data_IF_191233094703
#
_entry.id   IF_191233094703
#
_cell.length_a   1.000
_cell.length_b   1.000
_cell.length_c   1.000
_cell.angle_alpha   90.00
_cell.angle_beta   90.00
_cell.angle_gamma   90.00
#
_symmetry.space_group_name_H-M   'P 1'
#
loop_
_entity.id
_entity.type
_entity.pdbx_description
1 polymer ?
#
# COMPACT_ATOMS: atom_id res chain seq x y z
N UNK A 1 37.95 -27.58 9.77
CA UNK A 1 38.23 -29.29 10.17
C UNK A 1 37.68 -29.77 8.96
N UNK A 2 38.71 -30.56 8.52
CA UNK A 2 39.18 -31.72 6.99
C UNK A 2 38.38 -32.82 7.52
N UNK A 3 36.86 -32.75 6.74
CA UNK A 3 36.51 -33.65 7.02
C UNK A 3 36.93 -35.10 5.95
N UNK A 4 36.71 -36.10 5.83
CA UNK A 4 37.54 -36.87 4.88
C UNK A 4 35.73 -37.60 4.33
N UNK A 5 36.01 -37.23 3.08
CA UNK A 5 34.28 -37.57 2.32
C UNK A 5 34.33 -39.40 1.50
N UNK A 6 33.60 -39.54 0.99
CA UNK A 6 33.42 -40.74 -0.22
C UNK A 6 32.67 -40.14 -0.97
N UNK A 7 33.10 -40.75 -2.27
CA UNK A 7 32.14 -40.69 -3.68
C UNK A 7 31.49 -41.56 -3.51
N UNK A 8 29.93 -41.67 -3.84
CA UNK A 8 29.34 -43.06 -4.21
C UNK A 8 28.59 -42.48 -5.39
N UNK A 9 28.91 -43.45 -6.25
CA UNK A 9 27.84 -43.55 -7.60
C UNK A 9 26.28 -44.32 -7.31
N UNK A 10 25.31 -43.65 -7.48
CA UNK A 10 23.72 -44.66 -7.28
C UNK A 10 23.04 -44.53 -8.75
N UNK A 11 23.01 -45.59 -9.21
CA UNK A 11 22.31 -45.48 -10.82
C UNK A 11 21.07 -46.86 -10.02
N UNK A 12 19.59 -46.35 -10.52
CA UNK A 12 18.63 -47.16 -10.25
C UNK A 12 17.56 -46.45 -10.94
N UNK A 13 16.06 -47.61 -11.25
CA UNK A 13 14.95 -46.91 -11.73
C UNK A 13 14.17 -45.55 -11.76
N UNK A 14 14.05 -45.00 -12.57
CA UNK A 14 13.58 -43.52 -12.78
C UNK A 14 12.69 -43.21 -11.67
N UNK A 15 11.64 -44.12 -11.38
CA UNK A 15 10.57 -44.26 -10.99
C UNK A 15 10.81 -44.70 -9.30
N UNK A 16 11.95 -44.82 -9.14
CA UNK A 16 12.01 -45.05 -7.70
C UNK A 16 13.06 -43.90 -6.87
N UNK A 17 13.36 -42.79 -7.56
CA UNK A 17 14.06 -41.31 -7.40
C UNK A 17 13.45 -40.61 -5.67
N UNK A 18 12.33 -40.29 -5.95
CA UNK A 18 11.76 -40.15 -4.65
C UNK A 18 11.53 -40.84 -3.73
N UNK A 19 11.37 -41.79 -3.76
CA UNK A 19 11.77 -43.11 -2.57
C UNK A 19 12.97 -43.10 -2.14
N UNK A 20 13.69 -42.77 -3.05
CA UNK A 20 15.24 -43.47 -2.53
C UNK A 20 16.06 -42.29 -1.71
N UNK A 21 15.94 -40.20 -2.22
CA UNK A 21 15.72 -39.75 -1.83
C UNK A 21 15.29 -39.04 -0.31
N UNK A 22 13.85 -40.06 -0.22
CA UNK A 22 13.10 -39.55 0.89
C UNK A 22 13.42 -40.71 1.93
N UNK A 23 14.26 -41.76 1.99
CA UNK A 23 14.62 -43.25 2.77
C UNK A 23 16.08 -43.17 3.30
N UNK A 24 16.47 -42.80 2.28
CA UNK A 24 18.10 -42.91 2.43
C UNK A 24 18.73 -41.43 2.39
N UNK A 25 18.41 -40.24 1.44
CA UNK A 25 19.17 -39.30 1.36
C UNK A 25 18.93 -38.41 2.39
N UNK A 26 17.63 -38.24 2.81
CA UNK A 26 16.90 -37.28 4.06
C UNK A 26 17.96 -37.68 4.90
N UNK A 27 18.93 -38.57 5.31
CA UNK A 27 19.22 -39.17 6.88
C UNK A 27 20.43 -39.04 7.16
N UNK A 28 20.84 -38.62 5.71
CA UNK A 28 22.40 -38.05 5.57
C UNK A 28 22.78 -36.97 5.35
N UNK A 29 24.43 -36.65 5.68
CA UNK A 29 24.79 -35.24 5.10
C UNK A 29 25.65 -35.85 3.63
N UNK A 30 24.98 -35.33 2.26
CA UNK A 30 24.99 -35.68 1.35
C UNK A 30 25.22 -34.33 0.62
N UNK A 31 26.18 -34.59 -0.22
CA UNK A 31 26.66 -33.14 -0.98
C UNK A 31 26.64 -33.96 -2.66
N UNK A 32 25.27 -33.34 -3.10
CA UNK A 32 25.04 -33.80 -4.51
C UNK A 32 25.92 -32.91 -5.36
N UNK A 33 26.05 -33.45 -6.42
CA UNK A 33 27.30 -32.96 -7.46
C UNK A 33 26.25 -33.36 -9.32
N UNK A 34 26.37 -32.55 -9.85
CA UNK A 34 25.82 -32.45 -11.22
C UNK A 34 26.57 -33.86 -11.94
N UNK A 35 25.73 -34.73 -12.48
CA UNK A 35 26.24 -35.52 -12.97
C UNK A 35 26.99 -35.18 -14.64
N UNK A 36 26.04 -34.13 -15.09
CA UNK A 36 26.52 -33.64 -16.54
C UNK A 36 27.89 -33.01 -16.71
N UNK A 37 28.20 -32.21 -15.45
CA UNK A 37 29.57 -32.06 -14.86
C UNK A 37 30.73 -33.03 -15.48
N UNK A 38 30.62 -33.91 -14.18
CA UNK A 38 31.55 -35.16 -14.33
C UNK A 38 31.59 -35.81 -15.39
N UNK A 39 30.56 -36.36 -16.49
CA UNK A 39 30.15 -37.37 -17.33
C UNK A 39 30.67 -36.05 -18.52
N UNK A 40 31.18 -35.10 -19.01
CA UNK A 40 31.51 -35.15 -20.64
C UNK A 40 31.95 -35.67 -21.90
N UNK A 41 31.81 -37.10 -21.43
CA UNK A 41 32.26 -38.17 -22.60
C UNK A 41 31.51 -39.13 -22.93
N UNK A 42 30.03 -38.83 -22.03
CA UNK A 42 28.91 -39.79 -22.39
C UNK A 42 27.67 -39.05 -23.46
N UNK A 43 28.05 -39.59 -24.46
CA UNK A 43 27.13 -38.93 -25.60
C UNK A 43 25.73 -40.06 -25.58
N UNK A 44 24.71 -39.34 -24.71
CA UNK A 44 22.99 -39.60 -24.33
C UNK A 44 22.88 -39.44 -23.18
N UNK A 45 23.18 -38.68 -22.26
CA UNK A 45 22.65 -38.66 -20.79
C UNK A 45 21.82 -37.26 -20.87
N UNK A 46 20.27 -37.06 -20.90
CA UNK A 46 19.36 -36.22 -20.69
C UNK A 46 19.23 -36.25 -19.14
N UNK A 47 19.46 -35.05 -18.48
CA UNK A 47 18.31 -34.24 -17.56
C UNK A 47 17.33 -35.23 -17.11
N UNK A 48 17.05 -36.21 -15.84
CA UNK A 48 16.08 -36.89 -15.59
C UNK A 48 14.58 -36.10 -15.52
N UNK A 49 14.99 -34.61 -15.36
CA UNK A 49 13.95 -33.35 -14.64
C UNK A 49 14.49 -31.98 -15.73
N UNK A 50 13.73 -31.71 -16.70
CA UNK A 50 13.87 -30.48 -17.80
C UNK A 50 13.50 -29.24 -16.39
N UNK A 51 11.96 -29.60 -15.80
CA UNK A 51 11.50 -28.85 -14.75
C UNK A 51 11.22 -29.54 -13.46
N UNK A 52 12.04 -28.75 -12.28
CA UNK A 52 11.97 -29.21 -10.70
C UNK A 52 10.47 -28.99 -10.61
N UNK A 53 9.55 -30.14 -9.94
CA UNK A 53 8.34 -29.72 -9.94
C UNK A 53 8.39 -29.19 -8.31
N UNK A 54 9.19 -29.44 -7.74
CA UNK A 54 9.55 -28.58 -6.20
C UNK A 54 9.92 -26.96 -6.15
N UNK A 55 10.54 -26.54 -7.08
CA UNK A 55 11.27 -25.58 -7.03
C UNK A 55 10.59 -24.24 -6.73
N UNK A 56 9.32 -23.76 -7.53
CA UNK A 56 8.71 -23.35 -7.36
C UNK A 56 7.98 -22.87 -5.77
N UNK A 57 7.31 -24.16 -5.18
CA UNK A 57 7.24 -24.24 -3.89
C UNK A 57 8.17 -24.14 -2.21
N UNK A 58 9.79 -24.25 -3.13
CA UNK A 58 10.84 -24.51 -1.77
C UNK A 58 10.73 -22.88 -2.43
N UNK A 59 10.77 -21.43 -3.33
CA UNK A 59 11.13 -20.57 -3.11
C UNK A 59 10.01 -19.86 -2.49
N UNK A 60 9.08 -20.04 -2.43
CA UNK A 60 7.64 -19.58 -1.71
C UNK A 60 7.84 -19.74 -0.05
N UNK A 61 8.42 -21.32 -0.08
CA UNK A 61 8.75 -21.64 1.35
C UNK A 61 9.76 -20.92 2.19
N UNK A 62 10.64 -20.71 1.34
CA UNK A 62 11.76 -19.31 1.80
C UNK A 62 11.56 -18.17 1.75
N UNK A 63 10.95 -17.62 1.27
CA UNK A 63 10.26 -15.74 1.10
C UNK A 63 9.62 -16.60 2.81
N UNK A 64 8.81 -17.27 3.19
CA UNK A 64 7.69 -17.20 3.93
C UNK A 64 9.34 -17.75 5.34
N UNK A 65 10.24 -17.64 5.58
CA UNK A 65 10.78 -18.26 6.61
C UNK A 65 11.58 -16.67 6.41
N UNK A 66 11.96 -16.04 5.26
CA UNK A 66 12.66 -14.55 5.39
C UNK A 66 11.66 -14.02 6.22
N UNK A 67 9.78 -13.93 6.22
CA UNK A 67 9.08 -12.90 6.97
C UNK A 67 8.70 -13.36 8.29
N UNK A 68 9.45 -14.45 8.81
CA UNK A 68 9.94 -14.98 10.40
C UNK A 68 10.59 -14.37 11.05
N UNK A 69 10.64 -13.73 11.79
CA UNK A 69 10.91 -13.01 12.81
C UNK A 69 12.54 -14.25 13.91
N UNK A 70 10.76 -15.18 14.13
CA UNK A 70 10.98 -16.06 15.19
C UNK A 70 11.50 -17.42 14.94
N UNK A 71 12.80 -17.93 14.96
CA UNK A 71 12.45 -19.84 14.17
C UNK A 71 12.86 -20.06 15.73
N UNK A 72 11.38 -19.85 16.26
CA UNK A 72 10.98 -21.23 17.43
C UNK A 72 10.86 -22.81 16.09
N UNK A 73 11.82 -23.17 16.84
CA UNK A 73 11.72 -25.02 16.35
C UNK A 73 10.48 -25.29 16.44
N UNK A 74 9.64 -25.04 15.89
CA UNK A 74 8.00 -25.94 15.88
C UNK A 74 8.51 -27.58 15.38
N UNK A 75 7.69 -28.44 16.92
CA UNK A 75 7.99 -29.94 16.36
C UNK A 75 7.74 -30.37 15.50
N UNK A 76 8.56 -30.97 14.82
CA UNK A 76 8.79 -31.85 12.96
C UNK A 76 7.31 -32.39 12.98
N UNK A 77 6.15 -32.03 12.34
CA UNK A 77 5.06 -32.59 11.95
C UNK A 77 5.42 -33.22 10.64
N UNK A 78 5.35 -34.97 10.85
CA UNK A 78 5.09 -35.64 9.17
C UNK A 78 4.41 -35.26 8.73
N UNK A 79 4.11 -34.37 7.38
CA UNK A 79 3.35 -33.85 6.45
C UNK A 79 3.95 -34.88 5.11
N UNK A 80 2.93 -35.24 4.34
CA UNK A 80 2.88 -35.78 2.95
C UNK A 80 3.71 -34.56 2.60
N UNK A 81 3.78 -35.32 1.34
CA UNK A 81 4.70 -34.01 0.04
C UNK A 81 3.18 -33.07 -0.07
N UNK A 82 1.98 -33.66 -0.89
CA UNK A 82 0.46 -33.30 -1.27
C UNK A 82 0.49 -32.04 -0.01
N UNK A 83 0.33 -32.80 1.18
CA UNK A 83 -0.37 -31.63 2.44
C UNK A 83 0.68 -30.38 2.35
N UNK A 84 1.75 -30.44 2.67
CA UNK A 84 3.06 -29.48 2.50
C UNK A 84 2.65 -28.83 0.60
N UNK A 85 2.42 -29.21 -0.36
CA UNK A 85 1.96 -28.24 -1.28
C UNK A 85 0.84 -27.35 -0.98
N UNK A 86 -0.51 -28.24 -0.29
CA UNK A 86 -1.43 -27.10 0.08
C UNK A 86 -1.55 -26.17 1.08
N UNK A 87 -0.52 -26.62 1.99
CA UNK A 87 -0.28 -25.58 2.97
C UNK A 87 0.81 -24.58 2.50
N UNK A 88 1.85 -24.46 1.65
CA UNK A 88 2.61 -23.65 1.08
C UNK A 88 1.78 -22.73 0.34
N UNK A 89 0.51 -23.27 -0.72
CA UNK A 89 -0.31 -22.52 -0.97
C UNK A 89 -1.23 -21.56 -0.88
N UNK A 90 -2.25 -22.65 0.23
CA UNK A 90 -3.02 -21.90 1.17
C UNK A 90 -2.24 -20.76 1.23
N UNK A 91 -1.36 -20.60 2.48
CA UNK A 91 -0.75 -19.68 2.81
C UNK A 91 0.02 -18.34 2.05
N UNK A 92 0.69 -18.57 1.16
CA UNK A 92 0.80 -18.10 0.26
C UNK A 92 -0.41 -17.12 -0.88
N UNK A 93 -1.48 -17.69 -0.92
CA UNK A 93 -2.98 -17.20 -1.15
C UNK A 93 -3.31 -16.44 0.33
N UNK A 94 -3.21 -16.76 1.09
CA UNK A 94 -3.48 -15.51 2.17
C UNK A 94 -2.80 -14.61 2.66
N UNK A 95 -1.85 -14.55 2.12
CA UNK A 95 -0.86 -13.72 2.46
C UNK A 95 -0.53 -12.51 1.05
N UNK A 96 -1.17 -13.37 -0.18
CA UNK A 96 -1.11 -12.09 -1.29
C UNK A 96 -2.31 -11.28 -1.23
N UNK A 97 -3.37 -12.20 -0.57
CA UNK A 97 -4.60 -11.27 -0.40
C UNK A 97 -4.53 -10.37 0.85
N UNK A 98 -3.70 -10.72 1.73
CA UNK A 98 -3.62 -9.70 3.04
C UNK A 98 -3.12 -8.50 2.25
N UNK A 99 -1.94 -8.72 1.72
CA UNK A 99 -0.90 -7.53 1.42
C UNK A 99 -1.66 -6.55 0.25
N UNK A 100 -2.62 -7.28 -0.54
CA UNK A 100 -3.40 -6.20 -1.84
C UNK A 100 -4.44 -5.39 -0.65
N UNK A 101 -5.16 -5.68 0.60
CA UNK A 101 -5.71 -5.60 1.50
C UNK A 101 -5.02 -4.41 1.96
N UNK A 102 -4.23 -4.91 2.21
CA UNK A 102 -2.84 -3.42 3.08
C UNK A 102 -2.33 -2.46 1.94
N UNK A 103 -2.55 -2.69 0.62
CA UNK A 103 -1.74 -1.65 -0.12
C UNK A 103 -3.21 -0.72 -0.45
N UNK A 104 -4.29 -1.76 -0.24
CA UNK A 104 -5.83 -0.75 -0.81
C UNK A 104 -6.19 -0.06 0.37
N UNK A 105 -5.71 -0.14 1.74
CA UNK A 105 -5.90 0.88 3.05
C UNK A 105 -4.94 1.72 2.96
N UNK A 106 -3.88 1.26 2.56
CA UNK A 106 -2.82 2.41 2.51
C UNK A 106 -3.27 3.86 1.85
N UNK A 107 -3.67 3.26 0.26
CA UNK A 107 -4.13 4.20 -0.41
C UNK A 107 -5.28 4.73 -0.04
N UNK A 108 -6.27 4.26 0.78
CA UNK A 108 -7.31 4.83 0.81
C UNK A 108 -7.10 6.03 2.58
N UNK A 109 -6.55 5.32 3.17
CA UNK A 109 -5.89 6.49 4.34
C UNK A 109 -5.20 7.34 3.87
N UNK A 110 -3.86 7.29 2.83
CA UNK A 110 -3.52 8.59 1.92
C UNK A 110 -4.48 9.85 1.57
N UNK A 111 -5.46 8.64 1.02
CA UNK A 111 -6.91 9.92 0.50
C UNK A 111 -7.65 10.77 1.15
N UNK A 112 -7.69 9.66 2.08
CA UNK A 112 -8.77 10.61 3.42
C UNK A 112 -7.52 11.47 4.00
N UNK A 113 -5.94 11.36 4.31
CA UNK A 113 -5.66 11.98 4.68
C UNK A 113 -5.51 13.86 4.02
N UNK A 114 -5.46 13.41 3.22
CA UNK A 114 -5.09 14.70 1.70
C UNK A 114 -6.77 15.61 2.12
N UNK A 115 -7.71 14.71 2.30
CA UNK A 115 -8.84 15.81 2.35
C UNK A 115 -9.30 16.28 3.66
N UNK A 116 -9.06 15.74 4.66
CA UNK A 116 -8.08 16.21 5.67
C UNK A 116 -7.63 17.35 5.65
N UNK A 117 -6.13 17.48 5.19
CA UNK A 117 -5.26 18.73 5.10
C UNK A 117 -6.55 19.99 4.65
N UNK A 118 -7.06 19.39 3.65
CA UNK A 118 -8.47 20.36 2.61
C UNK A 118 -9.02 21.11 3.72
N UNK A 119 -9.80 20.24 4.79
CA UNK A 119 -10.54 20.67 5.66
C UNK A 119 -10.53 21.30 6.95
N UNK A 120 -9.46 20.49 6.97
CA UNK A 120 -9.04 20.93 8.86
C UNK A 120 -8.81 22.60 8.94
N UNK A 121 -8.23 23.21 8.31
CA UNK A 121 -8.11 24.86 8.48
C UNK A 121 -9.26 25.54 8.52
N UNK A 122 -10.55 24.53 8.29
CA UNK A 122 -11.93 25.24 8.39
C UNK A 122 -12.58 24.94 10.19
N UNK A 123 -11.73 23.83 10.73
CA UNK A 123 -12.20 23.38 12.11
C UNK A 123 -12.95 24.41 12.78
N UNK A 124 -12.51 25.63 12.77
CA UNK A 124 -12.49 26.59 13.66
C UNK A 124 -14.00 27.59 13.02
N UNK A 125 -14.27 27.01 12.37
CA UNK A 125 -15.67 27.88 11.88
C UNK A 125 -17.00 27.59 12.46
N UNK A 126 -17.37 28.34 13.19
CA UNK A 126 -18.55 28.44 13.97
C UNK A 126 -20.22 28.89 13.56
N UNK A 127 -20.12 27.79 12.53
CA UNK A 127 -21.30 27.61 11.41
C UNK A 127 -21.03 25.64 11.33
N UNK A 128 -22.96 25.47 11.55
CA UNK A 128 -22.97 23.93 10.87
C UNK A 128 -22.73 23.75 9.19
N UNK A 129 -21.86 22.97 8.45
CA UNK A 129 -21.68 23.10 6.86
C UNK A 129 -23.30 22.19 6.50
N UNK A 130 -23.68 21.45 7.41
CA UNK A 130 -25.02 20.84 6.77
C UNK A 130 -26.19 22.03 6.17
N UNK A 131 -26.14 22.59 7.39
CA UNK A 131 -27.34 23.85 7.25
C UNK A 131 -26.73 24.98 6.29
N UNK A 132 -26.11 25.61 6.38
CA UNK A 132 -24.89 26.10 5.13
C UNK A 132 -25.27 25.37 3.97
N UNK A 133 -25.07 24.04 3.57
CA UNK A 133 -25.40 23.52 2.37
C UNK A 133 -27.13 23.40 1.80
N UNK A 134 -27.97 24.07 2.60
CA UNK A 134 -29.43 23.81 2.60
C UNK A 134 -29.64 25.51 2.20
N UNK A 135 -29.06 26.31 2.63
CA UNK A 135 -29.25 27.69 1.56
C UNK A 135 -29.69 27.94 0.40
N UNK A 136 -30.69 28.29 -0.11
CA UNK A 136 -31.23 28.31 -1.67
C UNK A 136 -30.45 29.36 -2.21
N UNK A 137 -30.67 31.04 -1.45
CA UNK A 137 -30.55 32.09 -1.83
C UNK A 137 -29.62 32.60 -1.83
N UNK A 138 -28.64 32.15 -0.55
CA UNK A 138 -26.87 32.30 -0.29
C UNK A 138 -26.05 31.31 -0.90
N UNK A 139 -25.06 31.85 -1.95
CA UNK A 139 -23.78 31.24 -2.16
C UNK A 139 -22.78 31.33 -1.21
N UNK A 140 -22.55 30.60 -1.22
CA UNK A 140 -20.71 30.39 -0.17
C UNK A 140 -19.53 29.86 -0.92
N UNK A 141 -18.66 30.27 -0.24
CA UNK A 141 -17.30 29.38 -1.06
C UNK A 141 -16.17 29.73 0.16
N UNK A 142 -15.63 28.79 0.12
CA UNK A 142 -14.56 28.11 1.09
C UNK A 142 -13.41 28.34 0.74
N UNK A 143 -12.16 29.25 0.83
CA UNK A 143 -11.11 29.10 0.49
C UNK A 143 -10.02 30.50 1.21
N UNK A 144 -8.88 30.55 0.87
CA UNK A 144 -8.27 31.29 1.44
C UNK A 144 -7.64 32.48 0.74
N UNK A 145 -7.00 33.57 2.07
CA UNK A 145 -6.32 34.80 1.37
C UNK A 145 -5.09 34.96 1.92
N UNK A 146 -4.09 35.36 1.57
CA UNK A 146 -2.58 35.57 1.89
C UNK A 146 -2.86 36.14 3.24
N UNK A 147 -2.50 36.11 4.36
CA UNK A 147 -2.11 37.07 5.46
C UNK A 147 -1.60 38.44 4.80
N UNK A 148 -1.14 38.53 4.67
CA UNK A 148 -0.75 40.12 4.08
C UNK A 148 -1.44 40.60 3.17
N UNK A 149 -3.00 40.18 2.41
CA UNK A 149 -3.75 40.81 1.91
C UNK A 149 -4.91 40.52 2.53
N UNK A 150 -5.48 39.75 4.43
CA UNK A 150 -6.25 39.69 4.90
C UNK A 150 -6.90 41.05 4.93
N UNK A 151 -6.08 42.28 5.67
CA UNK A 151 -6.86 43.39 5.92
C UNK A 151 -7.53 43.81 4.63
N UNK A 152 -7.27 43.70 3.52
CA UNK A 152 -8.27 44.46 2.34
C UNK A 152 -9.27 43.49 2.49
N UNK A 153 -9.56 42.43 2.50
CA UNK A 153 -10.67 41.14 2.73
C UNK A 153 -11.65 41.51 3.73
N UNK A 154 -10.97 42.13 4.89
CA UNK A 154 -11.59 42.23 6.39
C UNK A 154 -12.59 44.07 5.96
N UNK A 155 -11.46 45.02 5.34
CA UNK A 155 -12.20 46.62 5.47
C UNK A 155 -13.22 46.14 3.85
N UNK A 156 -12.95 45.23 3.10
CA UNK A 156 -14.24 45.16 1.88
C UNK A 156 -15.28 44.77 2.64
N UNK A 157 -14.90 43.77 3.48
CA UNK A 157 -16.33 42.93 3.85
C UNK A 157 -17.15 44.10 5.00
N UNK A 158 -16.47 44.62 5.66
CA UNK A 158 -17.09 45.88 6.82
C UNK A 158 -17.92 46.67 5.69
N UNK A 159 -17.41 46.89 4.39
CA UNK A 159 -17.86 48.24 4.19
C UNK A 159 -19.31 47.73 3.19
N UNK A 160 -19.41 46.58 2.61
CA UNK A 160 -20.54 45.73 1.46
C UNK A 160 -21.57 44.72 2.89
N UNK A 161 -22.72 45.50 2.48
CA UNK A 161 -23.34 44.64 3.27
C UNK A 161 -23.95 42.99 2.88
N UNK A 162 -23.47 42.94 1.55
CA UNK A 162 -24.17 41.66 0.76
C UNK A 162 -23.21 40.83 0.62
N UNK A 163 -21.86 40.80 1.90
CA UNK A 163 -21.27 39.77 1.73
C UNK A 163 -20.91 39.41 3.58
N UNK A 164 -20.57 38.33 3.76
CA UNK A 164 -20.02 37.75 4.90
C UNK A 164 -19.23 37.05 4.96
N UNK A 165 -18.37 37.13 5.45
CA UNK A 165 -16.76 36.29 6.06
C UNK A 165 -17.07 35.67 7.26
N UNK A 166 -16.62 34.48 7.23
CA UNK A 166 -16.13 33.75 8.52
C UNK A 166 -15.23 33.41 8.80
N UNK A 167 -13.86 33.66 9.51
CA UNK A 167 -12.69 32.97 9.59
C UNK A 167 -12.53 31.62 10.29
N UNK A 168 -12.11 30.33 9.70
CA UNK A 168 -12.13 29.26 9.80
C UNK A 168 -10.87 29.08 10.86
N UNK A 169 -9.67 29.03 10.06
CA UNK A 169 -8.41 29.27 10.71
C UNK A 169 -7.60 30.04 9.85
N UNK A 170 -6.06 30.10 10.43
CA UNK A 170 -5.25 30.64 10.22
C UNK A 170 -3.48 30.12 10.37
N UNK A 171 -2.89 30.10 9.15
CA UNK A 171 -1.75 29.74 9.35
C UNK A 171 -0.62 30.76 9.25
N UNK A 172 0.76 30.74 9.00
CA UNK A 172 1.69 31.31 8.60
C UNK A 172 1.77 32.40 7.63
N UNK A 173 0.50 31.71 6.56
CA UNK A 173 1.00 32.46 5.48
C UNK A 173 -0.66 32.74 4.84
N UNK A 174 -1.49 31.88 5.56
CA UNK A 174 -2.86 32.23 4.63
C UNK A 174 -3.65 32.47 6.11
N UNK A 175 -5.08 33.07 6.25
CA UNK A 175 -6.66 32.97 6.14
C UNK A 175 -7.72 32.43 5.74
N UNK A 176 -7.74 31.45 5.86
CA UNK A 176 -8.77 30.09 5.98
C UNK A 176 -10.62 30.38 5.84
N UNK A 177 -10.89 30.60 5.13
CA UNK A 177 -12.63 31.25 5.94
C UNK A 177 -13.52 30.76 5.05
N UNK A 178 -14.79 30.80 4.86
CA UNK A 178 -16.08 30.95 3.98
C UNK A 178 -16.50 32.10 4.19
N UNK A 179 -17.09 32.84 2.55
CA UNK A 179 -17.82 33.62 2.64
C UNK A 179 -19.44 33.66 1.98
N UNK A 180 -20.17 34.30 2.36
CA UNK A 180 -21.39 34.32 1.75
C UNK A 180 -21.80 35.07 1.36
N UNK A 181 -22.52 35.34 0.22
CA UNK A 181 -23.21 36.39 -0.60
C UNK A 181 -24.42 35.93 -1.07
N UNK A 182 -25.31 37.01 -1.49
CA UNK A 182 -26.52 36.82 -2.18
C UNK A 182 -26.51 36.26 -3.61
N UNK A 183 -27.51 35.15 -4.18
CA UNK A 183 -27.00 35.09 -5.20
C UNK A 183 -27.25 35.45 -6.31
N UNK A 184 -27.89 37.41 -6.27
CA UNK A 184 -27.83 37.84 -7.18
C UNK A 184 -26.52 39.04 -7.24
N UNK A 185 -25.65 38.96 -6.48
CA UNK A 185 -24.39 39.76 -5.92
C UNK A 185 -23.34 38.68 -6.41
N UNK A 186 -23.66 37.32 -5.87
CA UNK A 186 -22.33 36.67 -6.13
C UNK A 186 -21.21 36.74 -7.03
N UNK A 187 -21.52 36.94 -8.13
CA UNK A 187 -20.34 37.18 -9.61
C UNK A 187 -19.74 38.30 -9.34
N UNK A 188 -20.57 39.65 -8.78
CA UNK A 188 -19.79 40.77 -8.71
C UNK A 188 -18.57 40.16 -7.05
N UNK A 189 -18.94 40.09 -6.35
CA UNK A 189 -18.66 39.65 -5.09
C UNK A 189 -17.17 38.67 -5.49
N UNK A 190 -17.49 37.63 -5.90
CA UNK A 190 -16.52 36.17 -6.22
C UNK A 190 -15.57 37.17 -7.51
N UNK A 191 -15.86 38.42 -8.24
CA UNK A 191 -14.40 39.27 -8.79
C UNK A 191 -13.92 39.84 -7.80
N UNK A 192 -14.66 40.42 -6.89
CA UNK A 192 -14.08 41.09 -6.12
C UNK A 192 -13.15 40.69 -4.96
N UNK A 193 -13.38 39.74 -4.27
CA UNK A 193 -12.54 39.03 -3.45
C UNK A 193 -11.58 38.11 -4.21
N UNK A 194 -11.85 37.72 -5.82
CA UNK A 194 -10.42 37.22 -6.24
C UNK A 194 -9.45 38.59 -6.58
N UNK A 195 -9.49 39.02 -6.79
CA UNK A 195 -8.99 40.76 -7.64
C UNK A 195 -8.32 41.37 -5.65
N UNK A 196 -8.48 40.51 -4.80
CA UNK A 196 -8.45 41.20 -3.39
C UNK A 196 -7.36 39.52 -3.22
N UNK A 197 -7.12 39.07 -3.86
CA UNK A 197 -5.95 37.35 -3.89
C UNK A 197 -7.12 36.56 -3.19
N UNK A 198 -8.30 36.30 -2.83
CA UNK A 198 -8.58 34.93 -1.96
C UNK A 198 -8.77 33.81 -3.57
N UNK A 199 -8.48 33.03 -2.87
CA UNK A 199 -8.27 31.74 -3.70
C UNK A 199 -9.47 30.83 -3.27
N UNK A 200 -10.15 30.25 -4.11
CA UNK A 200 -11.53 29.13 -3.79
C UNK A 200 -10.35 27.75 -3.55
N UNK A 201 -10.91 27.23 -2.45
CA UNK A 201 -10.67 26.03 -2.22
C UNK A 201 -11.48 24.68 -2.45
N UNK A 202 -12.73 24.54 -2.17
CA UNK A 202 -13.67 23.85 -2.26
C UNK A 202 -14.48 24.66 -3.24
N UNK A 203 -14.37 23.39 -4.44
CA UNK A 203 -15.85 23.89 -5.33
C UNK A 203 -16.72 22.80 -5.12
N UNK A 204 -18.43 22.98 -5.14
CA UNK A 204 -19.19 22.18 -5.11
C UNK A 204 -19.29 21.51 -6.10
N UNK A 205 -19.53 19.94 -6.14
CA UNK A 205 -18.93 19.08 -6.80
C UNK A 205 -20.53 19.14 -7.95
#
# INVERSE_FOLDING_TARGET
MIVKMKFLSITGPKNDIDRVTDLYFSKYEIQLENALSELKTVDNLQPFIEINPYKDALEKANQFVGYLSDKESLPEVPLSMEELFQTIRTANNNYMDLKEKEQHLKEEQEALRDKLKVIEPFSGLECNIHDVMQYHFIKFRFGRVALNYYHKVEKYVSEDLNVIFLEGGRDTSYVYGVYFSSRSDSERIDAILKSLHYHKLLQKP
#
